data_IF_755255334127
#
_entry.id   IF_755255334127
#
_cell.length_a   1.000
_cell.length_b   1.000
_cell.length_c   1.000
_cell.angle_alpha   90.00
_cell.angle_beta   90.00
_cell.angle_gamma   90.00
#
_symmetry.space_group_name_H-M   'P 1'
#
loop_
_entity.id
_entity.type
_entity.pdbx_description
1 polymer ?
#
# COMPACT_ATOMS: atom_id res chain seq x y z
N UNK A 1 20.50 10.17 27.21
CA UNK A 1 19.69 8.97 28.14
C UNK A 1 18.18 9.93 28.18
N UNK A 2 17.85 10.88 29.54
CA UNK A 2 16.79 11.13 29.69
C UNK A 2 16.38 12.43 28.66
N UNK A 3 16.97 12.85 27.55
CA UNK A 3 16.43 13.36 26.47
C UNK A 3 15.88 12.43 25.09
N UNK A 4 16.67 11.62 25.13
CA UNK A 4 17.09 10.21 24.08
C UNK A 4 15.32 9.75 24.44
N UNK A 5 15.26 9.02 25.39
CA UNK A 5 14.14 8.42 25.92
C UNK A 5 12.60 9.74 25.93
N UNK A 6 12.73 11.06 25.90
CA UNK A 6 11.84 11.75 25.72
C UNK A 6 11.29 12.11 24.40
N UNK A 7 12.37 11.66 23.59
CA UNK A 7 12.51 11.82 21.91
C UNK A 7 11.61 10.33 21.59
N UNK A 8 12.30 9.25 21.70
CA UNK A 8 11.74 8.41 21.66
C UNK A 8 10.07 8.04 21.75
N UNK A 9 9.78 8.50 23.26
CA UNK A 9 7.88 8.39 23.40
C UNK A 9 7.48 9.24 22.93
N UNK A 10 7.74 10.17 22.50
CA UNK A 10 7.11 11.20 21.46
C UNK A 10 7.42 10.36 19.83
N UNK A 11 7.88 9.76 19.19
CA UNK A 11 8.09 9.49 18.38
C UNK A 11 7.10 7.77 18.10
N UNK A 12 6.84 7.22 18.49
CA UNK A 12 5.91 5.66 19.07
C UNK A 12 4.69 6.76 19.48
N UNK A 13 4.64 7.68 20.16
CA UNK A 13 3.00 8.36 20.16
C UNK A 13 2.59 8.87 18.85
N UNK A 14 3.50 9.38 18.35
CA UNK A 14 3.06 9.86 16.71
C UNK A 14 2.82 8.32 16.25
N UNK A 15 3.29 7.52 15.95
CA UNK A 15 3.30 6.37 15.26
C UNK A 15 2.05 5.85 15.71
N UNK A 16 1.33 5.75 16.71
CA UNK A 16 0.47 5.00 17.56
C UNK A 16 -1.16 5.87 17.10
N UNK A 17 -0.83 6.84 17.24
CA UNK A 17 -2.01 8.08 16.62
C UNK A 17 -2.12 8.02 15.38
N UNK A 18 -1.05 8.11 14.52
CA UNK A 18 -1.38 7.66 13.12
C UNK A 18 -1.82 6.45 12.67
N UNK A 19 -1.54 5.09 12.86
CA UNK A 19 -2.00 4.05 13.38
C UNK A 19 -3.44 4.27 13.73
N UNK A 20 -3.91 4.61 14.60
CA UNK A 20 -5.23 4.78 15.46
C UNK A 20 -6.55 5.41 14.28
N UNK A 21 -5.81 6.60 13.61
CA UNK A 21 -6.58 7.27 12.72
C UNK A 21 -6.60 6.64 10.95
N UNK A 22 -5.61 5.28 11.08
CA UNK A 22 -5.83 4.80 9.96
C UNK A 22 -6.35 3.41 9.96
N UNK A 23 -7.08 2.77 11.10
CA UNK A 23 -7.29 1.56 11.51
C UNK A 23 -9.04 1.52 10.89
N UNK A 24 -9.87 2.35 10.79
CA UNK A 24 -11.16 2.18 10.90
C UNK A 24 -10.90 2.12 9.21
N UNK A 25 -10.38 2.93 8.31
CA UNK A 25 -10.04 2.67 6.97
C UNK A 25 -9.68 1.63 6.43
N UNK A 26 -9.12 0.75 6.95
CA UNK A 26 -8.07 -0.61 6.46
C UNK A 26 -9.21 -1.29 6.97
N UNK A 27 -9.96 -1.59 8.42
CA UNK A 27 -10.84 -2.49 8.30
C UNK A 27 -11.88 -2.65 7.33
N UNK A 28 -12.82 -1.36 6.85
CA UNK A 28 -13.41 -1.27 5.54
C UNK A 28 -13.04 -1.46 4.28
N UNK A 29 -11.75 -1.42 4.11
CA UNK A 29 -11.14 -1.75 2.83
C UNK A 29 -10.83 -3.48 3.20
N UNK A 30 -10.85 -3.89 4.13
CA UNK A 30 -10.54 -5.33 4.28
C UNK A 30 -11.89 -6.19 3.67
N UNK A 31 -13.11 -5.33 4.27
CA UNK A 31 -14.60 -6.06 4.17
C UNK A 31 -15.21 -5.94 2.84
N UNK A 32 -14.78 -4.93 1.61
CA UNK A 32 -14.89 -4.71 0.69
C UNK A 32 -15.37 -6.08 -0.67
N UNK A 33 -16.45 -5.99 -0.82
CA UNK A 33 -17.19 -7.03 -1.60
C UNK A 33 -17.12 -6.48 -3.33
N UNK A 34 -16.39 -7.56 -4.08
CA UNK A 34 -16.63 -7.05 -5.57
C UNK A 34 -18.01 -7.99 -5.92
N UNK A 35 -18.83 -7.97 -6.73
CA UNK A 35 -20.03 -9.01 -7.46
C UNK A 35 -19.77 -9.12 -8.87
N UNK A 36 -19.66 -10.08 -9.21
CA UNK A 36 -19.06 -10.34 -10.58
C UNK A 36 -19.98 -11.43 -11.62
N UNK A 37 -21.06 -10.72 -11.82
CA UNK A 37 -22.06 -11.42 -12.49
C UNK A 37 -21.67 -12.33 -13.81
N UNK A 38 -20.96 -13.54 -13.82
CA UNK A 38 -20.63 -14.29 -15.49
C UNK A 38 -21.81 -14.68 -15.46
N UNK A 39 -22.23 -14.53 -16.65
CA UNK A 39 -23.34 -15.41 -17.30
C UNK A 39 -23.50 -16.30 -17.63
N UNK A 40 -23.17 -17.52 -17.27
CA UNK A 40 -24.15 -18.91 -17.64
C UNK A 40 -23.61 -20.03 -16.76
N UNK A 41 -24.10 -20.86 -16.36
CA UNK A 41 -24.08 -21.96 -15.53
C UNK A 41 -24.03 -22.37 -13.84
N UNK A 42 -24.61 -23.20 -13.43
CA UNK A 42 -24.72 -23.34 -12.09
C UNK A 42 -23.76 -24.08 -11.26
N UNK A 43 -23.08 -23.74 -10.23
CA UNK A 43 -22.45 -24.18 -9.20
C UNK A 43 -22.20 -23.71 -8.01
N UNK A 44 -22.35 -24.00 -7.08
CA UNK A 44 -22.77 -23.99 -5.49
C UNK A 44 -21.36 -22.76 -4.97
N UNK A 45 -21.69 -21.64 -3.99
CA UNK A 45 -20.95 -21.50 -3.11
C UNK A 45 -19.40 -21.27 -3.56
N UNK A 46 -19.11 -19.63 -3.60
CA UNK A 46 -17.96 -19.58 -2.86
C UNK A 46 -18.20 -17.74 -2.80
N UNK A 47 -18.01 -17.22 -1.59
CA UNK A 47 -18.03 -15.32 -1.28
C UNK A 47 -16.51 -15.27 -2.05
N UNK A 48 -16.87 -14.07 -2.92
CA UNK A 48 -15.41 -13.42 -3.78
C UNK A 48 -14.84 -12.86 -2.32
N UNK A 49 -13.59 -12.98 -2.34
CA UNK A 49 -12.38 -12.79 -1.70
C UNK A 49 -12.18 -11.82 -0.77
N UNK A 50 -12.12 -11.88 0.98
CA UNK A 50 -11.82 -10.66 1.30
C UNK A 50 -10.28 -9.85 0.58
N UNK A 51 -9.91 -8.58 0.90
CA UNK A 51 -9.04 -8.39 0.67
C UNK A 51 -7.71 -8.86 1.92
N UNK A 52 -7.18 -9.96 1.48
CA UNK A 52 -6.20 -11.06 2.12
C UNK A 52 -5.24 -9.94 2.60
N UNK A 53 -4.56 -9.36 2.33
CA UNK A 53 -3.41 -8.54 2.49
C UNK A 53 -4.13 -7.29 3.34
N UNK A 54 -5.06 -6.91 3.71
CA UNK A 54 -5.38 -5.67 4.12
C UNK A 54 -6.04 -6.06 5.08
N UNK A 55 -6.59 -7.78 5.47
CA UNK A 55 -7.26 -8.21 6.38
C UNK A 55 -5.88 -8.99 7.40
N UNK A 56 -5.01 -9.28 6.80
CA UNK A 56 -3.26 -9.38 7.45
C UNK A 56 -3.05 -8.78 7.94
N UNK A 57 -3.15 -7.31 7.31
CA UNK A 57 -2.32 -6.19 7.77
C UNK A 57 -3.50 -5.40 9.15
N UNK A 58 -4.82 -5.80 9.11
CA UNK A 58 -5.96 -5.82 10.62
C UNK A 58 -5.51 -6.49 11.57
N UNK A 59 -5.19 -7.76 11.45
CA UNK A 59 -5.13 -9.01 12.26
C UNK A 59 -3.66 -8.12 13.05
N UNK A 60 -2.61 -8.14 11.92
CA UNK A 60 -1.43 -7.87 12.65
C UNK A 60 -1.17 -6.56 13.24
N UNK A 61 -2.50 -5.30 13.01
CA UNK A 61 -2.45 -4.09 14.10
C UNK A 61 -2.95 -4.75 15.66
N UNK A 62 -3.90 -5.82 15.30
CA UNK A 62 -4.20 -6.33 16.46
C UNK A 62 -3.53 -6.62 17.43
N UNK A 63 -2.77 -7.55 16.78
CA UNK A 63 -1.40 -8.65 17.54
C UNK A 63 -0.45 -7.50 18.37
N UNK A 64 0.14 -6.31 17.62
CA UNK A 64 0.68 -5.68 18.10
C UNK A 64 0.17 -5.06 18.77
N UNK A 65 -0.89 -4.30 18.84
CA UNK A 65 -1.81 -3.60 19.81
C UNK A 65 -1.89 -4.27 21.19
N UNK A 66 -2.00 -5.66 21.00
CA UNK A 66 -1.97 -6.65 22.44
C UNK A 66 -0.37 -7.04 23.12
N UNK A 67 0.38 -6.69 22.22
CA UNK A 67 1.79 -7.23 22.76
C UNK A 67 1.95 -5.75 23.20
N UNK A 68 1.75 -4.57 22.70
CA UNK A 68 2.05 -3.24 23.36
C UNK A 68 1.48 -3.33 24.47
N UNK A 69 0.38 -3.44 24.61
CA UNK A 69 -0.64 -3.01 25.50
C UNK A 69 -0.14 -3.84 26.69
N UNK A 70 0.28 -5.40 26.73
CA UNK A 70 0.54 -6.17 27.71
C UNK A 70 2.20 -5.71 28.12
N UNK A 71 2.78 -5.04 27.36
CA UNK A 71 4.72 -4.60 27.45
C UNK A 71 4.42 -3.46 28.38
N UNK A 72 2.93 -2.51 28.09
CA UNK A 72 3.08 -1.19 28.57
C UNK A 72 2.68 -1.31 30.37
N UNK A 73 2.03 -2.87 30.49
CA UNK A 73 1.60 -3.11 32.20
C UNK A 73 -0.08 -2.70 32.30
N UNK A 74 -0.49 -3.00 31.04
CA UNK A 74 -1.97 -3.17 30.64
C UNK A 74 -2.23 -4.52 30.76
N UNK A 75 -3.38 -5.34 32.05
CA UNK A 75 -3.87 -6.20 31.94
C UNK A 75 -5.21 -5.66 31.91
N UNK A 76 -5.51 -6.05 30.20
CA UNK A 76 -7.03 -5.62 29.98
C UNK A 76 -8.17 -6.60 30.36
N UNK A 77 -8.93 -5.59 30.84
CA UNK A 77 -9.97 -5.76 31.55
C UNK A 77 -11.08 -6.01 31.24
N UNK A 78 -11.11 -5.51 29.43
CA UNK A 78 -12.70 -4.99 29.49
C UNK A 78 -12.71 -5.88 27.49
N UNK A 79 -11.93 -6.24 27.09
CA UNK A 79 -11.66 -6.79 25.88
C UNK A 79 -12.47 -5.67 24.75
N UNK A 80 -11.62 -4.59 24.94
CA UNK A 80 -12.03 -3.09 24.21
C UNK A 80 -12.01 -3.17 22.83
N UNK A 81 -11.69 -4.22 22.14
CA UNK A 81 -11.19 -4.67 20.65
C UNK A 81 -9.91 -3.74 20.37
N UNK A 82 -9.20 -3.83 18.76
CA UNK A 82 -8.31 -3.17 18.47
C UNK A 82 -8.25 -1.85 19.01
N UNK A 83 -9.41 -1.30 18.34
CA UNK A 83 -9.69 0.37 18.51
C UNK A 83 -9.41 0.47 20.04
N UNK A 84 -10.11 0.36 20.74
CA UNK A 84 -9.96 0.87 21.87
C UNK A 84 -8.69 0.55 22.87
N UNK A 85 -7.54 -0.30 22.51
CA UNK A 85 -6.25 -0.51 22.70
C UNK A 85 -5.14 0.23 21.86
N UNK A 86 -5.70 0.54 20.79
CA UNK A 86 -5.12 1.96 20.61
C UNK A 86 -5.50 3.41 20.96
N UNK A 87 -6.80 3.57 21.07
CA UNK A 87 -6.68 4.75 21.74
C UNK A 87 -6.19 4.81 23.53
N UNK A 88 -6.13 3.59 24.01
CA UNK A 88 -5.39 3.71 25.36
C UNK A 88 -3.48 3.50 25.17
N UNK A 89 -3.59 3.17 24.15
CA UNK A 89 -2.04 3.08 23.80
C UNK A 89 -1.01 4.91 23.02
N UNK A 90 -2.45 5.72 22.97
CA UNK A 90 -1.97 6.84 22.22
C UNK A 90 -2.04 7.80 23.68
N UNK A 91 -1.67 7.97 24.50
CA UNK A 91 -1.03 8.01 25.99
C UNK A 91 0.10 8.28 26.17
N UNK A 92 0.71 9.71 26.50
CA UNK A 92 1.86 10.00 26.70
C UNK A 92 2.51 9.34 27.56
N UNK A 93 1.70 9.33 28.71
CA UNK A 93 2.35 8.42 29.90
C UNK A 93 2.44 6.94 29.62
N UNK A 94 2.17 6.38 28.52
CA UNK A 94 2.08 5.12 28.30
C UNK A 94 3.27 4.45 27.10
N UNK A 95 3.67 5.83 26.03
CA UNK A 95 4.62 5.79 25.30
C UNK A 95 5.82 6.26 26.19
N UNK A 96 5.82 6.79 27.00
CA UNK A 96 7.12 7.03 28.17
C UNK A 96 7.73 5.52 28.87
N UNK A 97 6.52 4.78 29.42
CA UNK A 97 6.86 3.53 29.69
C UNK A 97 7.48 2.81 28.74
N UNK A 98 6.71 2.43 27.13
CA UNK A 98 7.37 2.05 26.29
C UNK A 98 8.82 2.19 26.02
N UNK A 99 8.98 3.35 26.02
CA UNK A 99 10.27 4.08 25.46
C UNK A 99 11.49 3.86 27.15
N UNK A 100 11.47 3.67 27.96
CA UNK A 100 12.29 3.16 29.34
C UNK A 100 12.69 1.72 28.68
N UNK A 101 11.62 0.76 27.89
CA UNK A 101 12.27 -0.82 27.82
C UNK A 101 13.27 -1.04 27.01
N UNK A 102 14.02 -2.04 27.67
CA UNK A 102 15.50 -2.46 27.11
C UNK A 102 15.04 -2.55 25.38
N UNK A 103 14.06 -3.24 25.11
CA UNK A 103 13.87 -3.03 23.75
C UNK A 103 13.06 -1.99 23.11
N UNK A 104 13.13 -1.12 23.67
CA UNK A 104 12.79 -0.12 23.06
C UNK A 104 12.94 0.55 21.45
N UNK A 105 14.54 0.41 21.18
CA UNK A 105 15.12 0.51 19.97
C UNK A 105 14.47 -0.67 18.89
N UNK A 106 13.57 -1.42 19.25
CA UNK A 106 12.80 -2.15 18.33
C UNK A 106 11.31 -2.12 18.31
N UNK A 107 10.63 -1.22 19.37
CA UNK A 107 9.79 -0.57 19.13
C UNK A 107 8.87 -0.08 18.43
N UNK A 108 10.18 1.61 18.12
CA UNK A 108 10.08 2.10 17.47
C UNK A 108 9.65 1.94 15.88
N UNK A 109 10.27 1.21 15.19
CA UNK A 109 11.08 0.85 14.21
C UNK A 109 9.66 -0.37 13.92
N UNK A 110 9.62 -0.67 14.66
CA UNK A 110 7.61 -1.71 14.42
C UNK A 110 6.73 -0.92 13.99
N UNK A 111 6.55 0.03 14.93
CA UNK A 111 5.39 1.37 14.90
C UNK A 111 5.37 1.65 13.62
N UNK A 112 6.58 2.16 13.07
CA UNK A 112 6.80 3.23 12.13
C UNK A 112 6.45 2.28 10.65
N UNK A 113 6.67 1.28 10.50
CA UNK A 113 6.64 -0.37 9.63
C UNK A 113 5.66 -0.01 9.73
N UNK A 114 4.67 -0.85 10.23
CA UNK A 114 3.44 -1.07 10.21
C UNK A 114 2.47 0.40 10.14
N UNK A 115 2.78 1.20 10.44
CA UNK A 115 1.96 2.91 10.13
C UNK A 115 2.21 3.05 8.60
N UNK A 116 3.61 2.58 8.30
CA UNK A 116 3.77 3.16 6.49
C UNK A 116 3.50 1.63 5.88
N UNK A 117 3.08 0.50 6.15
CA UNK A 117 2.12 -0.43 5.61
C UNK A 117 0.99 -0.49 5.52
N UNK A 118 0.57 0.50 6.62
CA UNK A 118 -1.37 0.99 6.76
C UNK A 118 -1.61 2.45 5.69
N UNK A 119 -0.73 3.44 5.78
CA UNK A 119 -0.37 4.31 5.01
C UNK A 119 -0.58 4.13 3.17
N UNK A 120 0.31 2.90 2.96
CA UNK A 120 0.64 2.55 1.58
C UNK A 120 -0.48 1.87 1.20
N UNK A 121 -1.65 1.23 2.04
CA UNK A 121 -2.64 0.23 1.72
C UNK A 121 -3.58 0.68 1.92
N UNK A 122 -4.19 2.21 2.62
CA UNK A 122 -5.12 3.23 2.22
C UNK A 122 -4.92 3.87 1.46
N UNK A 123 -3.77 4.57 1.03
CA UNK A 123 -3.64 5.99 0.51
C UNK A 123 -2.88 5.73 -0.93
N UNK A 124 -2.10 4.37 -1.08
CA UNK A 124 -1.95 4.18 -2.16
C UNK A 124 -0.69 5.16 -2.68
N UNK A 125 0.53 5.96 -1.78
CA UNK A 125 0.48 7.13 -1.81
C UNK A 125 0.92 7.95 -2.76
N UNK A 126 0.16 9.52 -3.35
CA UNK A 126 0.25 10.56 -4.16
C UNK A 126 1.86 11.10 -4.15
N UNK A 127 2.84 10.35 -3.40
CA UNK A 127 4.26 11.23 -3.20
C UNK A 127 4.82 10.16 -3.68
N UNK A 128 4.73 8.87 -3.56
CA UNK A 128 5.44 7.70 -4.02
C UNK A 128 5.26 6.69 -5.49
N UNK A 129 5.63 6.82 -6.23
CA UNK A 129 5.70 6.16 -7.43
C UNK A 129 6.20 4.33 -7.56
N UNK A 130 5.17 3.68 -7.77
CA UNK A 130 5.46 2.26 -7.59
C UNK A 130 6.77 1.85 -8.51
N UNK A 131 7.61 1.57 -8.48
CA UNK A 131 8.63 1.08 -9.73
C UNK A 131 8.39 -0.14 -10.36
N UNK A 132 8.35 -1.29 -9.40
CA UNK A 132 8.77 -2.99 -9.54
C UNK A 132 8.91 -3.59 -8.04
N UNK A 133 9.63 -4.94 -8.54
CA UNK A 133 9.78 -5.15 -7.03
C UNK A 133 11.37 -5.72 -7.25
N UNK A 134 11.35 -5.84 -5.49
CA UNK A 134 13.17 -5.64 -6.09
C UNK A 134 13.39 -6.85 -6.81
N UNK A 135 14.84 -7.30 -7.10
CA UNK A 135 15.11 -8.72 -7.86
C UNK A 135 15.42 -9.82 -6.89
N UNK A 136 15.92 -9.38 -5.60
CA UNK A 136 16.14 -10.38 -4.43
C UNK A 136 15.53 -11.25 -3.92
N UNK A 137 14.43 -10.53 -3.17
CA UNK A 137 13.25 -10.55 -2.24
C UNK A 137 11.76 -10.68 -3.20
N UNK A 138 11.59 -10.04 -3.73
CA UNK A 138 10.53 -9.93 -4.94
C UNK A 138 9.61 -8.96 -4.44
N UNK A 139 10.26 -8.34 -3.14
CA UNK A 139 9.28 -6.91 -2.43
C UNK A 139 8.97 -5.89 -2.75
N UNK A 140 7.65 -5.29 -3.12
CA UNK A 140 7.33 -4.12 -3.93
C UNK A 140 8.76 -3.19 -3.99
N UNK A 141 8.59 -2.33 -4.96
CA UNK A 141 9.31 -1.01 -5.04
C UNK A 141 9.09 0.07 -4.87
N UNK A 142 8.94 0.83 -4.04
CA UNK A 142 8.58 2.46 -4.58
C UNK A 142 9.50 3.68 -4.12
N UNK A 143 9.40 4.81 -4.88
CA UNK A 143 10.46 5.72 -4.92
C UNK A 143 9.37 7.00 -4.53
N UNK A 144 9.82 8.21 -3.85
CA UNK A 144 9.42 9.30 -4.05
C UNK A 144 9.47 9.53 -5.77
N UNK A 145 8.31 10.84 -5.94
CA UNK A 145 8.12 10.85 -7.36
C UNK A 145 9.38 12.10 -7.54
N UNK A 146 9.87 11.98 -6.10
CA UNK A 146 10.84 13.73 -6.71
C UNK A 146 12.75 12.45 -7.02
N UNK A 147 12.09 11.46 -6.67
CA UNK A 147 13.32 10.61 -6.54
C UNK A 147 13.99 10.91 -8.01
N UNK A 148 15.00 10.72 -8.45
CA UNK A 148 15.73 10.02 -9.92
C UNK A 148 15.45 8.50 -10.05
N UNK A 149 15.17 8.23 -10.99
CA UNK A 149 15.64 6.91 -11.73
C UNK A 149 16.58 6.37 -12.17
N UNK A 150 17.85 6.54 -11.53
CA UNK A 150 18.58 6.42 -11.81
C UNK A 150 19.42 6.04 -10.11
N UNK A 151 20.60 5.36 -10.57
CA UNK A 151 21.17 5.22 -9.57
C UNK A 151 20.78 3.67 -8.59
N UNK A 152 21.58 3.51 -7.46
CA UNK A 152 21.35 2.14 -6.88
C UNK A 152 20.25 2.39 -5.42
N UNK A 153 19.83 1.43 -4.88
CA UNK A 153 19.48 1.43 -3.66
C UNK A 153 18.90 0.23 -2.88
N UNK A 154 19.22 -0.25 -1.94
CA UNK A 154 18.60 -0.96 -0.89
C UNK A 154 17.63 -1.08 -0.61
N UNK A 155 17.04 -2.83 -0.50
CA UNK A 155 15.40 -3.15 -0.26
C UNK A 155 15.28 -2.96 0.59
N UNK A 156 14.15 -2.22 1.51
CA UNK A 156 13.61 -1.99 2.34
C UNK A 156 13.21 -2.92 3.41
N UNK A 157 13.25 -4.21 2.97
CA UNK A 157 13.12 -5.66 3.28
C UNK A 157 14.08 -6.49 3.80
N UNK A 158 14.81 -6.86 2.38
CA UNK A 158 16.17 -7.33 2.58
C UNK A 158 17.28 -6.96 2.76
N UNK A 159 17.58 -5.80 2.73
CA UNK A 159 18.71 -4.85 2.33
C UNK A 159 19.22 -5.34 1.45
N UNK A 160 19.24 -5.63 0.35
CA UNK A 160 19.66 -6.15 -1.10
C UNK A 160 19.67 -5.13 -1.89
N UNK A 161 20.90 -4.54 -2.62
CA UNK A 161 21.17 -3.56 -3.00
C UNK A 161 20.63 -3.99 -4.53
N UNK A 162 20.13 -3.05 -5.68
CA UNK A 162 19.19 -3.15 -6.66
C UNK A 162 19.46 -1.87 -7.45
N UNK A 163 19.95 -2.01 -8.86
CA UNK A 163 19.82 -1.24 -9.84
C UNK A 163 18.23 -0.25 -10.20
N UNK A 164 17.98 1.16 -9.87
CA UNK A 164 16.86 1.30 -9.73
C UNK A 164 16.19 1.13 -11.98
N UNK A 165 16.76 1.07 -12.64
CA UNK A 165 16.68 1.62 -13.54
C UNK A 165 16.05 0.24 -14.35
N UNK A 166 17.10 -1.00 -13.71
CA UNK A 166 16.74 -2.30 -13.92
C UNK A 166 15.26 -2.68 -13.47
N UNK A 167 15.00 -2.35 -11.97
CA UNK A 167 14.17 -2.43 -11.92
C UNK A 167 12.34 -1.93 -12.41
N UNK A 168 12.65 -0.44 -12.54
CA UNK A 168 11.79 0.35 -13.89
C UNK A 168 11.34 -0.49 -15.02
N UNK A 169 12.82 -1.22 -15.71
CA UNK A 169 12.45 -1.73 -17.53
C UNK A 169 11.79 -3.01 -16.69
N UNK A 170 12.51 -4.12 -15.69
CA UNK A 170 11.36 -5.45 -15.69
C UNK A 170 9.74 -4.99 -15.19
N UNK A 171 9.77 -3.88 -14.75
CA UNK A 171 8.26 -3.54 -14.07
C UNK A 171 7.42 -3.36 -15.81
N UNK A 172 8.06 -2.41 -16.60
CA UNK A 172 7.92 -1.69 -18.01
C UNK A 172 7.19 -3.19 -18.73
N UNK A 173 8.16 -4.07 -18.83
CA UNK A 173 8.05 -5.25 -19.55
C UNK A 173 7.15 -6.14 -18.59
N UNK A 174 7.29 -6.43 -18.04
CA UNK A 174 5.37 -7.45 -16.90
C UNK A 174 3.96 -6.57 -17.16
N UNK A 175 4.42 -4.99 -17.35
CA UNK A 175 3.35 -4.59 -17.76
C UNK A 175 2.70 -4.20 -19.21
N UNK A 176 3.92 -4.68 -20.51
CA UNK A 176 3.61 -5.02 -21.31
C UNK A 176 3.32 -6.40 -21.75
N UNK A 177 3.34 -7.31 -20.94
CA UNK A 177 3.42 -8.58 -21.23
C UNK A 177 1.85 -9.44 -20.16
N UNK A 178 1.02 -8.44 -19.61
CA UNK A 178 0.03 -8.49 -18.57
C UNK A 178 -1.37 -7.94 -20.11
N UNK A 179 -2.49 -8.91 -20.23
CA UNK A 179 -3.80 -8.94 -20.25
C UNK A 179 -4.45 -8.12 -19.85
N UNK A 180 -3.97 -7.58 -18.53
CA UNK A 180 -4.90 -6.43 -17.97
C UNK A 180 -5.16 -5.51 -18.92
N UNK A 181 -6.85 -5.11 -18.70
CA UNK A 181 -7.75 -4.41 -19.58
C UNK A 181 -8.57 -3.37 -18.16
N UNK A 182 -9.01 -2.26 -18.66
CA UNK A 182 -9.63 -1.28 -17.64
C UNK A 182 -10.31 -0.55 -18.30
N UNK A 183 -10.84 0.62 -18.03
CA UNK A 183 -11.35 1.87 -18.15
C UNK A 183 -10.06 2.69 -18.51
N UNK A 184 -10.59 3.87 -19.21
CA UNK A 184 -9.34 5.11 -19.28
C UNK A 184 -8.97 5.63 -17.66
N UNK A 185 -10.21 5.74 -17.05
CA UNK A 185 -10.18 6.02 -15.41
C UNK A 185 -9.14 5.70 -14.79
N UNK A 186 -9.57 4.27 -14.73
CA UNK A 186 -8.76 3.21 -14.05
C UNK A 186 -7.56 3.14 -14.30
N UNK A 187 -7.21 3.03 -15.78
CA UNK A 187 -5.80 2.73 -16.42
C UNK A 187 -4.85 4.13 -15.77
N UNK A 188 -5.45 5.51 -16.07
CA UNK A 188 -4.81 6.62 -15.63
C UNK A 188 -4.39 6.60 -14.07
N UNK A 189 -4.95 6.34 -13.42
CA UNK A 189 -5.00 5.70 -11.52
C UNK A 189 -3.72 5.16 -11.48
N UNK A 190 -3.77 3.60 -12.33
CA UNK A 190 -2.95 2.46 -11.86
C UNK A 190 -1.68 3.10 -12.38
N UNK A 191 -1.60 3.83 -13.90
CA UNK A 191 -0.45 4.41 -14.16
C UNK A 191 0.16 5.57 -13.60
N UNK A 192 -0.55 5.73 -12.90
CA UNK A 192 -0.30 7.30 -12.02
C UNK A 192 0.66 6.84 -11.00
N UNK A 193 0.01 5.72 -10.20
CA UNK A 193 0.97 4.78 -8.93
C UNK A 193 2.03 4.19 -9.24
N UNK A 194 1.71 3.94 -10.88
CA UNK A 194 3.42 3.63 -11.40
C UNK A 194 4.20 4.80 -12.04
N UNK A 195 4.14 6.00 -11.23
CA UNK A 195 4.95 6.89 -11.98
C UNK A 195 5.19 7.32 -13.32
N UNK A 196 3.77 7.27 -13.63
CA UNK A 196 3.91 7.33 -15.45
C UNK A 196 2.82 8.25 -15.26
N UNK A 197 3.68 9.56 -16.09
CA UNK A 197 2.75 10.76 -16.35
C UNK A 197 2.08 11.10 -17.37
N UNK A 198 1.11 10.14 -17.36
CA UNK A 198 -0.43 10.19 -18.79
C UNK A 198 -1.57 10.92 -17.79
N UNK A 199 -1.55 12.17 -18.84
CA UNK A 199 -2.87 13.11 -18.27
C UNK A 199 -3.95 12.28 -18.95
N UNK A 200 -5.11 12.33 -18.58
CA UNK A 200 -6.45 11.68 -19.27
C UNK A 200 -6.41 12.24 -20.51
N UNK A 201 -6.31 14.10 -20.84
CA UNK A 201 -6.78 14.19 -22.04
C UNK A 201 -5.46 13.66 -22.78
N UNK A 202 -4.91 13.01 -22.59
CA UNK A 202 -3.55 12.34 -23.24
C UNK A 202 -4.51 11.17 -24.57
N UNK A 203 -4.65 10.36 -23.12
CA UNK A 203 -5.51 8.89 -23.23
C UNK A 203 -6.64 9.25 -24.49
N UNK A 204 -7.68 9.98 -24.15
CA UNK A 204 -8.93 11.03 -24.95
C UNK A 204 -8.25 10.97 -25.88
N UNK A 205 -7.20 11.58 -26.21
CA UNK A 205 -6.41 12.45 -27.41
C UNK A 205 -5.99 10.82 -28.18
N UNK A 206 -5.65 10.00 -27.39
CA UNK A 206 -5.20 8.55 -28.57
C UNK A 206 -6.32 7.89 -29.24
N UNK A 207 -7.73 7.82 -28.20
CA UNK A 207 -8.99 7.29 -29.07
C UNK A 207 -9.19 8.02 -30.23
N UNK A 208 -9.38 9.18 -29.87
CA UNK A 208 -10.05 10.27 -31.15
C UNK A 208 -8.95 9.87 -32.10
N UNK A 209 -8.06 10.07 -32.10
CA UNK A 209 -6.60 9.52 -33.28
C UNK A 209 -6.87 8.35 -33.90
N UNK A 210 -7.28 7.56 -32.83
CA UNK A 210 -7.41 5.77 -33.49
C UNK A 210 -5.53 4.92 -33.29
N UNK A 211 -5.34 6.00 -32.43
CA UNK A 211 -4.01 5.33 -32.00
C UNK A 211 -4.36 3.98 -30.50
N UNK A 212 -5.18 4.58 -29.76
CA UNK A 212 -5.38 3.26 -28.84
C UNK A 212 -7.14 3.01 -28.95
N UNK A 213 -7.20 1.57 -29.37
CA UNK A 213 -8.28 1.32 -29.71
C UNK A 213 -8.71 0.25 -28.27
N UNK A 214 -10.51 0.23 -28.15
CA UNK A 214 -11.05 -0.54 -26.83
C UNK A 214 -11.42 -1.67 -27.58
N UNK A 215 -10.76 -2.43 -26.40
CA UNK A 215 -11.17 -4.34 -27.00
C UNK A 215 -12.25 -4.70 -25.88
N UNK A 216 -13.58 -3.45 -25.69
CA UNK A 216 -14.57 -4.22 -25.46
C UNK A 216 -15.11 -3.38 -24.36
N UNK A 217 -16.43 -3.14 -23.60
CA UNK A 217 -17.27 -2.51 -22.92
C UNK A 217 -17.03 -3.44 -21.19
N UNK A 218 -16.86 -2.83 -19.86
CA UNK A 218 -17.34 -3.25 -18.74
C UNK A 218 -19.34 -3.45 -18.43
N UNK A 219 -19.43 -3.58 -17.87
CA UNK A 219 -20.69 -4.07 -16.83
C UNK A 219 -21.61 -2.94 -17.27
N UNK A 220 -20.68 -1.40 -16.69
CA UNK A 220 -21.49 -0.13 -17.30
C UNK A 220 -21.35 0.33 -18.40
N UNK A 221 -21.54 -0.55 -19.86
CA UNK A 221 -21.29 -0.02 -21.06
C UNK A 221 -20.12 0.74 -21.36
N UNK A 222 -19.20 0.76 -20.32
CA UNK A 222 -18.48 2.07 -20.57
C UNK A 222 -16.80 1.35 -21.21
N UNK A 223 -16.23 1.76 -22.47
CA UNK A 223 -15.20 1.11 -23.54
C UNK A 223 -13.95 1.03 -22.26
N UNK A 224 -13.45 -0.09 -22.28
CA UNK A 224 -11.94 -0.89 -21.87
C UNK A 224 -11.06 -1.15 -22.94
N UNK A 225 -9.72 -0.66 -22.17
CA UNK A 225 -8.73 -0.69 -23.10
C UNK A 225 -7.41 -1.63 -22.34
N UNK A 226 -6.33 -1.93 -23.29
CA UNK A 226 -4.95 -2.68 -22.13
C UNK A 226 -4.43 -2.22 -22.06
N UNK A 227 -3.97 -2.16 -20.66
CA UNK A 227 -2.81 -1.45 -20.09
C UNK A 227 -1.21 -1.32 -21.22
N UNK A 228 -1.08 -2.47 -21.77
CA UNK A 228 0.19 -3.28 -22.87
C UNK A 228 0.00 -1.94 -24.08
N UNK A 229 -1.46 -1.50 -24.21
CA UNK A 229 -1.06 -0.42 -25.61
C UNK A 229 -0.95 0.75 -25.25
N UNK A 230 -1.55 1.20 -23.91
CA UNK A 230 -1.20 2.52 -22.91
C UNK A 230 -0.06 2.38 -22.68
N UNK A 231 0.66 1.64 -22.66
CA UNK A 231 2.08 1.78 -22.12
C UNK A 231 2.90 1.68 -23.37
N UNK A 232 3.17 1.21 -24.90
CA UNK A 232 3.69 1.10 -25.88
C UNK A 232 3.52 2.51 -26.55
N UNK A 233 2.39 3.40 -26.25
CA UNK A 233 2.00 4.73 -26.48
C UNK A 233 2.92 6.06 -25.63
N UNK A 234 2.86 5.44 -24.40
CA UNK A 234 4.13 6.32 -23.02
C UNK A 234 5.41 7.06 -23.08
N UNK A 235 5.93 6.08 -24.47
CA UNK A 235 7.41 6.36 -23.74
C UNK A 235 7.99 5.72 -22.88
N UNK A 236 9.12 6.06 -22.77
CA UNK A 236 10.27 5.34 -21.69
C UNK A 236 9.72 6.59 -20.39
N UNK A 237 9.74 5.92 -19.23
CA UNK A 237 9.53 6.62 -17.86
C UNK A 237 11.06 7.81 -18.09
N UNK A 238 10.36 9.01 -18.18
CA UNK A 238 11.33 10.49 -17.99
C UNK A 238 11.66 10.32 -16.64
#
# INVERSE_FOLDING_TARGET
MQQETMQLAKAMRTHVHDIRLLYQPLVLLSERKVHVDNGAGRSSEEPLPVNVSALQLVCQVDEIAVMLARAAGWDDPHDLGTIGRLIWLDDDGLCATLARRDDAGHIEPLLASLRRRMEWMLYGNSTRKYIGVCPHCRWGVWLLESDDLSGTRHCERCDGEFDVRQVCQAHRLRLLMTDYADTLHELSVLLRSCGYRVKMNTLKSWVRRGRLQSIGTNDDGIRVYRVADVIRLCGLLA
#
